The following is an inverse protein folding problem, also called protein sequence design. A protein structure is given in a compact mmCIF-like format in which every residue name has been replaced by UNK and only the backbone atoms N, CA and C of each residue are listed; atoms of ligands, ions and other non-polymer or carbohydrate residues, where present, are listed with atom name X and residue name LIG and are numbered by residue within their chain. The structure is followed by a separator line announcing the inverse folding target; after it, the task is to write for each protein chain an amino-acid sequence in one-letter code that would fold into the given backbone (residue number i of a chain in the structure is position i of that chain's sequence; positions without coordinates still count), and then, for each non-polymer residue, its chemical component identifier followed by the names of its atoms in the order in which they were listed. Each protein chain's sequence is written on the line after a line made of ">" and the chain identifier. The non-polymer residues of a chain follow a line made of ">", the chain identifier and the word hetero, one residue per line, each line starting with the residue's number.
data_IF_571578270964
#
_entry.id   IF_571578270964
#
_cell.length_a   1.000
_cell.length_b   1.000
_cell.length_c   1.000
_cell.angle_alpha   90.00
_cell.angle_beta   90.00
_cell.angle_gamma   90.00
#
_symmetry.space_group_name_H-M   'P 1'
#
loop_
_entity.id
_entity.type
_entity.pdbx_description
1 polymer ?
#
# COMPACT_ATOMS: atom_id res chain seq x y z
N UNK A 1 -0.17 -28.85 -6.77
CA UNK A 1 0.55 -27.48 -6.70
C UNK A 1 -0.62 -26.45 -6.17
N UNK A 2 0.01 -26.37 -4.69
CA UNK A 2 -1.11 -25.26 -4.47
C UNK A 2 -0.59 -23.85 -4.94
N UNK A 3 -1.99 -23.23 -5.44
CA UNK A 3 -1.57 -21.86 -6.33
C UNK A 3 -1.09 -20.69 -5.08
N UNK A 4 0.57 -20.47 -5.56
CA UNK A 4 0.73 -19.32 -4.44
C UNK A 4 0.29 -18.48 -4.57
N UNK A 5 -0.53 -17.42 -3.68
CA UNK A 5 -0.94 -16.20 -3.63
C UNK A 5 0.56 -15.52 -4.13
N UNK A 6 -0.41 -14.49 -4.66
CA UNK A 6 0.96 -13.18 -5.36
C UNK A 6 0.62 -11.68 -4.81
N UNK A 7 1.74 -11.05 -4.69
CA UNK A 7 1.58 -9.90 -3.82
C UNK A 7 1.76 -9.19 -4.93
N UNK A 8 1.18 -8.06 -5.52
CA UNK A 8 1.61 -6.86 -6.25
C UNK A 8 1.73 -5.52 -5.03
N UNK A 9 3.65 -5.43 -4.97
CA UNK A 9 3.82 -4.46 -4.16
C UNK A 9 4.33 -3.33 -4.58
N UNK A 10 3.40 -2.16 -4.29
CA UNK A 10 3.24 -0.74 -4.70
C UNK A 10 4.01 0.26 -3.24
N UNK A 11 5.24 0.55 -4.33
CA UNK A 11 6.04 0.83 -3.65
C UNK A 11 5.98 2.60 -2.76
N UNK A 12 6.67 2.96 -2.14
CA UNK A 12 6.92 4.62 -1.26
C UNK A 12 7.65 5.00 -2.13
N UNK A 13 7.42 6.33 -2.06
CA UNK A 13 7.96 7.94 -2.41
C UNK A 13 9.71 8.30 -2.33
N UNK A 14 10.22 7.01 -2.88
CA UNK A 14 12.11 7.28 -2.45
C UNK A 14 12.33 6.20 -3.82
N UNK A 15 13.21 6.95 -4.63
CA UNK A 15 14.34 6.14 -5.03
C UNK A 15 13.61 5.53 -6.38
N UNK A 16 13.54 4.06 -5.81
CA UNK A 16 13.37 2.84 -6.78
C UNK A 16 12.97 1.95 -5.69
N UNK A 17 12.75 0.60 -6.52
CA UNK A 17 12.32 -0.65 -5.99
C UNK A 17 13.20 -1.52 -5.48
N UNK A 18 14.62 -1.05 -5.17
CA UNK A 18 15.77 -1.68 -4.35
C UNK A 18 15.94 -0.69 -3.16
N UNK A 19 15.36 -0.19 -2.82
CA UNK A 19 14.65 0.76 -1.26
C UNK A 19 13.99 -0.43 -0.73
N UNK A 20 12.84 -1.00 -1.36
CA UNK A 20 11.94 -1.52 -0.59
C UNK A 20 12.06 -3.45 -0.61
N UNK A 21 13.51 -3.92 -1.03
CA UNK A 21 13.79 -4.52 -1.00
C UNK A 21 13.17 -5.58 0.44
N UNK A 22 13.63 -5.20 1.76
CA UNK A 22 12.97 -5.74 3.13
C UNK A 22 11.30 -6.42 3.00
N UNK A 23 10.80 -5.23 2.15
CA UNK A 23 9.10 -5.59 2.12
C UNK A 23 9.13 -6.76 1.74
N UNK A 24 9.80 -6.67 0.04
CA UNK A 24 9.62 -8.34 -1.16
C UNK A 24 9.82 -9.46 -0.40
N UNK A 25 11.32 -8.95 0.25
CA UNK A 25 11.82 -10.27 1.40
C UNK A 25 10.98 -10.76 2.05
N UNK A 26 10.25 -9.81 3.25
CA UNK A 26 8.89 -10.75 4.09
C UNK A 26 7.97 -10.96 3.34
N UNK A 27 7.27 -10.67 2.25
CA UNK A 27 6.43 -11.21 1.80
C UNK A 27 7.08 -12.82 0.92
N UNK A 28 8.01 -12.53 0.40
CA UNK A 28 8.25 -13.72 -0.21
C UNK A 28 9.08 -15.12 1.31
N UNK A 29 9.59 -14.62 2.32
CA UNK A 29 9.67 -15.10 3.50
C UNK A 29 8.87 -15.96 3.99
N UNK A 30 6.90 -15.24 3.85
CA UNK A 30 5.66 -15.94 4.04
C UNK A 30 5.22 -16.42 2.76
N UNK A 31 6.74 -16.76 1.58
CA UNK A 31 5.79 -18.11 0.81
C UNK A 31 4.74 -16.93 -0.26
N UNK A 32 4.57 -15.84 -0.45
CA UNK A 32 3.86 -15.17 -1.56
C UNK A 32 5.03 -14.99 -2.67
N UNK A 33 4.62 -15.12 -4.07
CA UNK A 33 4.86 -14.60 -4.99
C UNK A 33 4.85 -13.17 -4.83
N UNK A 34 6.16 -12.35 -5.27
CA UNK A 34 6.03 -11.03 -5.40
C UNK A 34 6.63 -10.28 -6.67
N UNK A 35 5.02 -9.64 -7.63
CA UNK A 35 5.58 -8.85 -8.43
C UNK A 35 5.84 -6.97 -7.92
N UNK A 36 6.52 -6.54 -8.19
CA UNK A 36 7.12 -5.11 -7.82
C UNK A 36 7.51 -4.23 -9.02
N UNK A 37 6.89 -3.36 -9.52
CA UNK A 37 7.60 -2.84 -10.44
C UNK A 37 7.73 -1.25 -10.36
N UNK A 38 8.64 -0.49 -10.77
CA UNK A 38 8.79 0.88 -10.51
C UNK A 38 8.08 2.00 -11.47
N UNK A 39 6.75 2.77 -10.71
CA UNK A 39 5.93 4.04 -11.45
C UNK A 39 6.39 4.54 -12.86
N UNK A 40 6.05 5.07 -13.76
CA UNK A 40 6.36 5.76 -14.33
C UNK A 40 7.40 7.07 -13.75
N UNK A 41 8.15 7.32 -14.91
CA UNK A 41 9.59 8.20 -13.84
C UNK A 41 10.48 8.01 -12.62
N UNK A 42 10.06 6.74 -11.81
CA UNK A 42 10.87 6.26 -10.96
C UNK A 42 11.95 5.08 -11.10
N UNK A 43 12.72 5.21 -11.19
CA UNK A 43 14.27 4.06 -11.18
C UNK A 43 14.36 3.85 -12.84
N UNK A 44 14.37 3.06 -13.35
CA UNK A 44 14.18 2.60 -15.06
C UNK A 44 13.14 2.80 -15.80
N UNK A 45 11.48 2.69 -14.92
CA UNK A 45 10.51 3.75 -15.83
C UNK A 45 10.49 4.90 -16.65
N UNK A 46 9.73 4.45 -17.50
CA UNK A 46 9.71 5.62 -18.78
C UNK A 46 8.57 6.92 -18.45
N UNK A 47 8.56 7.99 -19.25
CA UNK A 47 7.63 8.81 -18.47
C UNK A 47 7.89 9.88 -17.61
N UNK A 48 6.70 10.79 -16.70
CA UNK A 48 6.35 11.67 -16.09
C UNK A 48 5.87 10.94 -14.58
N UNK A 49 5.97 11.05 -13.14
CA UNK A 49 5.15 10.53 -12.24
C UNK A 49 3.75 11.59 -12.29
N UNK A 50 2.26 10.83 -12.40
CA UNK A 50 1.02 11.67 -11.89
C UNK A 50 0.57 10.54 -11.26
N UNK A 51 -0.47 11.25 -10.26
CA UNK A 51 -1.61 10.61 -9.49
C UNK A 51 -2.08 9.88 -10.75
N UNK A 52 -2.93 9.55 -11.14
CA UNK A 52 -3.78 9.01 -12.91
C UNK A 52 -2.95 7.80 -13.28
N UNK A 53 -1.31 8.37 -13.63
CA UNK A 53 -0.22 7.29 -14.22
C UNK A 53 0.34 6.42 -13.38
N UNK A 54 -0.11 6.49 -11.98
CA UNK A 54 0.59 5.96 -10.60
C UNK A 54 -0.75 4.85 -10.85
N UNK A 55 -1.37 5.05 -10.76
CA UNK A 55 -2.97 4.03 -10.64
C UNK A 55 -3.07 3.61 -12.07
N UNK A 56 -2.69 3.55 -13.03
CA UNK A 56 -2.60 3.08 -14.34
C UNK A 56 -0.99 2.32 -14.36
N UNK A 57 -0.53 2.44 -13.50
CA UNK A 57 1.14 1.52 -13.94
C UNK A 57 0.49 -0.03 -12.97
N UNK A 58 -0.05 0.46 -11.81
CA UNK A 58 -0.73 -0.58 -10.95
C UNK A 58 -1.67 -1.52 -11.89
N UNK A 59 -2.54 -0.49 -12.37
CA UNK A 59 -3.46 -2.03 -13.28
C UNK A 59 -2.69 -2.17 -13.70
N UNK A 60 -2.11 -1.76 -14.73
CA UNK A 60 -0.78 -2.71 -15.79
C UNK A 60 -0.39 -3.83 -15.23
N UNK A 61 0.38 -3.59 -14.25
CA UNK A 61 0.87 -4.95 -13.38
C UNK A 61 -0.40 -5.83 -12.62
N UNK A 62 -1.43 -5.47 -12.44
CA UNK A 62 -2.99 -6.27 -12.18
C UNK A 62 -3.10 -6.81 -13.66
N UNK A 63 -3.18 -6.01 -14.79
CA UNK A 63 -3.51 -6.81 -15.94
C UNK A 63 -2.44 -7.89 -16.43
N UNK A 64 -1.32 -7.81 -16.03
CA UNK A 64 -0.05 -8.62 -16.46
C UNK A 64 -0.35 -9.98 -15.63
N UNK A 65 -0.74 -9.78 -14.58
CA UNK A 65 -1.12 -10.97 -13.67
C UNK A 65 -2.38 -11.93 -14.29
N UNK A 66 -3.28 -11.16 -14.61
CA UNK A 66 -4.45 -11.79 -15.03
C UNK A 66 -4.37 -12.48 -16.29
N UNK A 67 -4.02 -11.24 -17.40
CA UNK A 67 -3.95 -11.88 -18.53
C UNK A 67 -2.78 -12.80 -19.24
N UNK A 68 -1.46 -12.64 -18.74
CA UNK A 68 0.00 -13.05 -19.05
C UNK A 68 0.31 -14.39 -18.07
N UNK A 69 -0.39 -14.16 -16.79
CA UNK A 69 0.12 -15.82 -16.20
C UNK A 69 -1.47 -16.22 -15.37
N UNK A 70 -2.53 -15.35 -16.20
CA UNK A 70 -3.90 -16.87 -15.72
C UNK A 70 -4.28 -16.57 -14.54
N UNK A 71 -3.80 -15.84 -13.76
CA UNK A 71 -3.75 -15.49 -12.51
C UNK A 71 -5.08 -15.25 -11.74
N UNK A 72 -6.10 -15.88 -11.24
CA UNK A 72 -7.40 -15.90 -10.42
C UNK A 72 -7.51 -14.26 -9.47
N UNK A 73 -8.39 -13.34 -9.87
CA UNK A 73 -8.07 -12.30 -8.91
C UNK A 73 -8.33 -12.98 -7.51
N UNK A 74 -8.88 -13.53 -6.68
CA UNK A 74 -8.84 -13.88 -5.52
C UNK A 74 -7.28 -14.69 -5.31
N UNK A 75 -6.21 -15.08 -5.99
CA UNK A 75 -5.60 -15.17 -5.59
C UNK A 75 -3.95 -13.77 -5.72
N UNK A 76 -4.76 -12.46 -5.66
CA UNK A 76 -3.78 -11.46 -5.86
C UNK A 76 -4.08 -10.46 -4.51
N UNK A 77 -2.91 -10.41 -4.03
CA UNK A 77 -3.46 -9.65 -2.89
C UNK A 77 -1.68 -8.58 -3.48
N UNK A 78 -2.60 -7.06 -2.55
CA UNK A 78 -2.56 -5.75 -3.45
C UNK A 78 -1.80 -5.64 -1.99
N UNK A 79 -0.46 -4.97 -2.02
CA UNK A 79 0.09 -4.28 -0.75
C UNK A 79 0.71 -2.99 -0.73
N UNK A 80 0.07 -1.89 -0.45
CA UNK A 80 1.14 -0.43 -0.55
C UNK A 80 1.18 0.14 0.88
N UNK A 81 2.71 0.34 0.69
CA UNK A 81 3.66 1.48 1.18
C UNK A 81 3.64 2.81 0.91
N UNK A 82 3.17 3.62 1.96
CA UNK A 82 3.11 5.04 2.32
C UNK A 82 2.53 5.46 0.53
N UNK A 83 2.93 6.30 -0.04
CA UNK A 83 1.97 6.92 -1.09
C UNK A 83 2.01 5.37 -1.98
N UNK A 84 2.24 4.39 -1.95
CA UNK A 84 2.01 3.15 -2.57
C UNK A 84 0.37 2.59 -1.97
N UNK A 85 0.28 2.89 -0.70
CA UNK A 85 -1.09 2.77 0.19
C UNK A 85 -1.70 2.87 -0.84
N UNK A 86 -1.89 4.52 -0.95
CA UNK A 86 -2.63 5.57 -1.88
C UNK A 86 -3.09 4.62 -3.29
N UNK A 87 -2.19 3.94 -3.81
CA UNK A 87 -1.63 3.77 -4.99
C UNK A 87 -2.68 2.29 -5.04
N UNK A 88 -2.20 1.13 -4.52
CA UNK A 88 -3.16 -0.14 -3.41
C UNK A 88 -4.53 0.25 -3.57
N UNK A 89 -5.03 1.37 -2.62
CA UNK A 89 -6.31 1.43 -2.43
C UNK A 89 -6.94 1.30 -3.81
N UNK A 90 -6.88 2.31 -4.57
CA UNK A 90 -7.19 2.94 -5.70
C UNK A 90 -7.56 1.71 -6.73
N UNK A 91 -5.83 0.55 -7.11
CA UNK A 91 -6.36 -0.36 -7.46
C UNK A 91 -7.02 -1.45 -7.25
N UNK A 92 -7.35 -1.67 -5.82
CA UNK A 92 -8.39 -2.64 -5.19
C UNK A 92 -9.59 -2.17 -5.25
N UNK A 93 -9.89 -0.45 -5.51
CA UNK A 93 -11.01 0.12 -5.91
C UNK A 93 -11.74 -0.34 -7.08
N UNK A 94 -10.98 -0.48 -8.55
CA UNK A 94 -11.04 -0.32 -9.72
C UNK A 94 -11.09 -2.44 -9.55
N UNK A 95 -10.28 -3.04 -9.60
CA UNK A 95 -10.16 -4.32 -9.95
C UNK A 95 -10.38 -4.94 -7.98
N UNK A 96 -10.62 -6.38 -8.64
CA UNK A 96 -11.15 -7.42 -7.76
C UNK A 96 -9.55 -8.01 -7.49
N UNK A 97 -9.69 -8.14 -6.15
CA UNK A 97 -8.11 -8.81 -5.74
C UNK A 97 -8.60 -9.30 -4.09
N UNK A 98 -7.81 -10.29 -4.44
CA UNK A 98 -7.91 -11.26 -2.38
C UNK A 98 -8.21 -10.04 -1.22
N UNK A 99 -6.96 -10.07 -1.32
CA UNK A 99 -6.24 -8.79 0.26
C UNK A 99 -6.14 -7.34 -0.57
N UNK A 100 -6.24 -6.39 0.47
CA UNK A 100 -5.90 -5.13 0.77
C UNK A 100 -5.21 -4.93 2.09
N UNK A 101 -3.78 -4.88 1.62
CA UNK A 101 -2.52 -4.57 2.73
C UNK A 101 -2.44 -2.65 2.69
N UNK A 102 -2.31 -1.85 3.39
CA UNK A 102 -2.24 -0.72 3.72
C UNK A 102 -1.07 -0.13 4.79
N UNK A 103 0.50 -0.26 4.81
CA UNK A 103 0.97 0.22 5.50
C UNK A 103 1.54 1.88 5.51
N UNK A 104 1.64 2.22 6.47
CA UNK A 104 2.09 3.88 6.50
C UNK A 104 1.94 4.76 5.61
N UNK A 105 0.67 4.64 5.66
CA UNK A 105 -0.14 5.71 4.47
C UNK A 105 -0.90 6.18 5.00
N UNK A 106 -1.38 7.44 4.39
CA UNK A 106 -2.08 8.86 4.62
C UNK A 106 -3.75 8.68 4.00
N UNK A 107 -4.15 9.59 4.60
CA UNK A 107 -5.88 10.01 4.53
C UNK A 107 -5.68 10.80 2.98
N UNK A 108 -5.17 11.43 3.08
CA UNK A 108 -5.03 12.26 1.52
C UNK A 108 -3.49 12.97 1.70
N UNK A 109 -2.86 13.00 0.70
CA UNK A 109 -1.43 13.78 0.22
C UNK A 109 -1.99 15.33 0.74
N UNK A 110 -3.11 15.98 0.69
CA UNK A 110 -3.11 17.65 0.95
C UNK A 110 -3.29 16.97 2.99
N UNK A 111 -4.37 16.22 3.39
CA UNK A 111 -4.00 16.15 4.96
C UNK A 111 -2.69 16.00 5.09
N UNK A 112 -2.09 15.10 4.90
CA UNK A 112 -0.59 15.05 4.91
C UNK A 112 0.53 16.51 5.13
N UNK A 113 0.28 16.84 3.98
CA UNK A 113 0.88 18.18 4.05
C UNK A 113 0.49 19.09 4.74
N UNK A 114 -1.09 19.27 5.47
CA UNK A 114 -1.18 19.67 6.29
C UNK A 114 -0.63 20.10 7.18
N UNK A 115 0.16 19.06 7.81
CA UNK A 115 0.88 18.74 9.11
C UNK A 115 2.32 19.76 9.02
N UNK A 116 2.60 19.75 7.90
CA UNK A 116 3.79 20.35 7.87
C UNK A 116 4.06 21.36 7.33
N UNK A 117 2.67 21.83 6.63
CA UNK A 117 2.53 23.28 5.62
C UNK A 117 1.11 23.83 6.75
N UNK A 118 1.05 23.81 8.19
CA UNK A 118 -0.45 24.34 8.32
C UNK A 118 -0.76 26.29 8.21
N UNK A 119 0.25 26.55 7.51
CA UNK A 119 -0.48 28.08 7.19
C UNK A 119 -0.76 28.13 5.79
N UNK A 120 -0.51 26.81 4.55
CA UNK A 120 -0.68 27.28 3.54
C UNK A 120 -2.16 26.06 3.16
N UNK A 121 -3.09 26.81 2.20
CA UNK A 121 -4.39 26.63 1.93
C UNK A 121 -3.85 25.06 0.90
N UNK A 122 -3.00 24.02 1.27
CA UNK A 122 -2.58 22.94 0.76
C UNK A 122 -3.72 22.20 -0.33
N UNK A 123 -4.71 21.97 0.14
CA UNK A 123 -6.11 21.87 -0.89
C UNK A 123 -6.51 22.27 -1.84
N UNK A 124 -6.17 23.23 -1.60
CA UNK A 124 -6.57 24.95 -3.06
C UNK A 124 -5.36 24.64 -4.26
N UNK A 125 -4.15 23.94 -3.61
CA UNK A 125 -3.21 24.60 -4.30
C UNK A 125 -2.39 22.95 -5.09
N UNK A 126 -2.48 21.80 -4.16
CA UNK A 126 -2.36 20.62 -4.41
C UNK A 126 -2.59 20.21 -5.51
N UNK A 127 -1.69 19.66 -6.76
CA UNK A 127 -1.73 18.88 -7.36
C UNK A 127 -2.49 17.66 -7.88
N UNK A 128 -2.30 16.85 -6.46
CA UNK A 128 -2.18 15.71 -6.34
C UNK A 128 -3.30 15.50 -4.99
N UNK A 129 -3.99 14.51 -4.80
CA UNK A 129 -5.20 14.08 -3.86
C UNK A 129 -4.54 13.13 -2.69
N UNK A 130 -4.52 12.14 -3.53
CA UNK A 130 -4.55 10.48 -3.50
C UNK A 130 -5.04 10.13 -2.27
N UNK A 131 -6.47 10.48 -2.35
CA UNK A 131 -7.47 10.38 -1.77
C UNK A 131 -7.84 9.16 -1.17
N UNK A 132 -7.09 8.63 -0.35
CA UNK A 132 -7.52 6.81 0.08
C UNK A 132 -8.55 7.01 1.09
N UNK A 133 -8.57 7.52 2.04
CA UNK A 133 -10.12 7.79 2.60
C UNK A 133 -11.69 7.90 2.31
N UNK A 134 -11.62 8.23 1.53
CA UNK A 134 -12.63 8.48 0.19
C UNK A 134 -12.93 7.00 -0.11
N UNK A 135 -12.41 6.19 -0.55
CA UNK A 135 -12.10 5.14 -1.75
C UNK A 135 -12.35 3.60 -0.70
N UNK A 136 -12.15 3.76 0.59
CA UNK A 136 -11.74 2.55 1.67
C UNK A 136 -13.37 2.16 1.95
N UNK A 137 -14.38 2.73 2.05
CA UNK A 137 -15.89 2.47 2.18
C UNK A 137 -16.48 1.71 1.31
N UNK A 138 -16.45 1.91 0.18
CA UNK A 138 -17.12 0.71 -1.24
C UNK A 138 -15.68 -0.44 -1.57
N UNK A 139 -15.02 -0.86 -0.63
CA UNK A 139 -13.62 -1.72 -0.63
C UNK A 139 -14.51 -3.14 -0.18
N UNK A 140 -14.88 -3.77 -0.65
CA UNK A 140 -15.62 -5.03 0.61
C UNK A 140 -14.96 -6.14 0.37
N UNK A 141 -13.46 -6.10 0.34
CA UNK A 141 -12.22 -7.14 0.36
C UNK A 141 -11.77 -7.50 2.12
N UNK A 142 -11.14 -8.50 2.25
CA UNK A 142 -10.28 -8.48 3.40
C UNK A 142 -8.95 -7.22 3.23
N UNK A 143 -9.09 -6.32 4.69
CA UNK A 143 -8.27 -5.41 4.56
C UNK A 143 -7.41 -5.36 5.94
N UNK A 144 -5.80 -5.41 5.77
CA UNK A 144 -5.16 -5.22 6.71
C UNK A 144 -4.40 -3.62 7.01
N UNK A 145 -4.89 -3.18 7.89
CA UNK A 145 -3.46 -1.59 7.82
C UNK A 145 -2.71 -1.60 8.71
N UNK A 146 -1.38 -1.66 8.73
CA UNK A 146 -0.45 -1.34 9.28
C UNK A 146 0.24 -0.13 9.57
N UNK A 147 0.51 0.37 10.78
CA UNK A 147 0.90 1.57 10.74
C UNK A 147 2.11 1.56 12.31
N UNK A 148 2.91 2.11 12.52
CA UNK A 148 3.94 2.08 13.43
C UNK A 148 3.45 3.56 14.08
N UNK A 149 3.40 3.25 15.56
CA UNK A 149 3.11 4.36 16.63
C UNK A 149 4.01 5.36 16.48
N UNK A 150 5.86 5.39 16.05
CA UNK A 150 6.44 6.08 16.30
C UNK A 150 6.84 6.60 14.61
N UNK A 151 5.93 6.26 13.84
CA UNK A 151 5.77 7.01 12.15
C UNK A 151 6.57 8.37 12.49
N UNK A 152 7.46 8.91 11.91
CA UNK A 152 8.06 10.18 12.32
C UNK A 152 7.66 10.92 11.02
N UNK A 153 6.75 10.29 9.43
CA UNK A 153 6.60 11.29 8.21
C UNK A 153 5.39 10.82 8.14
N UNK A 154 4.95 9.43 8.05
CA UNK A 154 3.16 10.18 8.41
C UNK A 154 2.29 9.73 9.69
N UNK A 155 1.84 10.46 10.33
CA UNK A 155 1.13 9.95 11.81
C UNK A 155 0.42 9.01 12.01
N UNK A 156 0.61 8.64 13.38
CA UNK A 156 -0.09 7.46 13.46
C UNK A 156 -1.47 7.64 13.07
N UNK A 157 -1.98 8.78 13.48
CA UNK A 157 -3.48 8.83 13.28
C UNK A 157 -4.19 8.79 11.23
N UNK A 158 -3.48 8.99 11.04
CA UNK A 158 -3.55 8.45 9.06
C UNK A 158 -4.18 7.17 9.49
N UNK A 159 -3.09 6.11 9.89
CA UNK A 159 -3.40 4.66 10.12
C UNK A 159 -4.63 4.45 10.48
N UNK A 160 -4.71 4.93 11.44
CA UNK A 160 -6.45 4.96 12.47
C UNK A 160 -7.32 5.15 11.88
N UNK A 161 -7.29 6.54 10.84
CA UNK A 161 -8.50 7.28 9.65
C UNK A 161 -9.02 6.05 8.71
N UNK A 162 -7.70 5.84 7.88
CA UNK A 162 -7.93 5.13 7.17
C UNK A 162 -8.77 3.66 7.85
N UNK A 163 -8.24 3.23 8.78
CA UNK A 163 -9.13 1.65 9.15
C UNK A 163 -10.32 2.13 9.98
N UNK A 164 -10.52 3.35 10.46
CA UNK A 164 -11.95 3.99 10.82
C UNK A 164 -13.03 4.03 9.61
N UNK A 165 -12.19 4.59 8.57
CA UNK A 165 -13.21 4.37 7.10
C UNK A 165 -13.22 3.55 6.30
N UNK A 166 -13.11 2.42 6.57
CA UNK A 166 -12.86 0.79 5.80
C UNK A 166 -14.07 0.38 6.04
N UNK A 167 -14.69 -0.36 4.99
CA UNK A 167 -15.77 -0.86 5.19
C UNK A 167 -15.36 -2.63 6.14
N UNK A 168 -15.98 -3.30 6.33
CA UNK A 168 -15.49 -4.61 6.90
C UNK A 168 -15.19 -5.53 5.65
N UNK A 169 -14.59 -6.77 5.56
CA UNK A 169 -13.84 -7.02 7.23
C UNK A 169 -12.36 -6.36 6.60
N UNK A 170 -12.02 -5.73 8.33
CA UNK A 170 -11.24 -4.90 8.91
C UNK A 170 -10.20 -5.70 9.93
N UNK A 171 -8.64 -5.03 9.74
CA UNK A 171 -7.70 -5.66 10.94
C UNK A 171 -7.13 -4.30 10.59
N UNK A 172 -6.21 -3.82 12.19
CA UNK A 172 -5.31 -3.25 11.77
C UNK A 172 -4.37 -3.83 12.88
N UNK A 173 -2.91 -3.75 12.36
CA UNK A 173 -1.73 -4.21 13.21
C UNK A 173 -0.93 -2.53 13.41
N UNK A 174 -0.75 -2.63 14.78
CA UNK A 174 0.27 -1.59 15.44
C UNK A 174 1.99 -2.13 15.42
N UNK A 175 2.75 -1.57 15.01
CA UNK A 175 4.05 -1.70 15.16
C UNK A 175 5.29 -0.64 15.65
N UNK A 176 6.02 -0.60 15.72
CA UNK A 176 7.25 0.14 16.11
C UNK A 176 8.02 0.62 15.45
N UNK A 177 9.01 1.70 15.46
CA UNK A 177 9.85 1.98 14.53
C UNK A 177 9.35 3.20 13.62
N UNK A 178 10.33 4.10 12.96
CA UNK A 178 9.99 5.31 12.31
C UNK A 178 9.83 4.72 10.93
N UNK A 179 9.25 5.47 10.23
CA UNK A 179 8.75 5.62 8.68
C UNK A 179 9.76 4.04 8.10
N UNK A 180 10.61 4.86 7.76
CA UNK A 180 11.55 3.92 7.17
C UNK A 180 11.77 2.20 7.85
N UNK A 181 12.03 2.17 8.97
CA UNK A 181 12.30 0.86 9.77
C UNK A 181 11.71 0.52 10.63
N UNK A 182 10.16 0.41 10.06
CA UNK A 182 9.28 0.10 11.08
C UNK A 182 8.66 -1.32 10.82
N UNK A 183 9.21 -1.96 9.72
CA UNK A 183 9.36 -3.28 9.55
C UNK A 183 10.07 -4.04 10.39
N UNK A 184 11.30 -3.61 10.42
CA UNK A 184 12.54 -3.81 10.69
C UNK A 184 12.81 -4.20 12.70
N UNK A 185 12.47 -2.77 12.25
CA UNK A 185 12.47 -3.00 14.37
C UNK A 185 11.06 -3.80 14.94
N UNK A 186 10.13 -4.00 14.05
CA UNK A 186 8.75 -4.48 14.35
C UNK A 186 9.16 -6.13 13.95
N UNK A 187 9.58 -6.29 13.30
CA UNK A 187 10.54 -8.07 12.50
C UNK A 187 9.71 -8.79 12.98
N UNK A 188 9.42 -9.30 14.19
CA UNK A 188 8.79 -10.84 14.48
C UNK A 188 7.28 -10.37 14.77
N UNK A 189 6.91 -9.47 15.35
CA UNK A 189 5.52 -8.80 15.28
C UNK A 189 4.70 -8.24 14.26
N UNK A 190 5.28 -7.86 13.18
CA UNK A 190 5.05 -7.37 11.55
C UNK A 190 4.36 -8.92 11.14
N UNK A 191 5.44 -9.64 10.79
CA UNK A 191 5.32 -11.13 10.34
C UNK A 191 4.23 -11.98 10.76
N UNK A 192 4.26 -12.08 12.17
CA UNK A 192 3.22 -12.83 12.76
C UNK A 192 1.48 -12.36 12.85
N UNK A 193 2.18 -10.90 12.54
CA UNK A 193 0.55 -10.30 12.55
C UNK A 193 -0.18 -10.34 11.14
N UNK A 194 0.67 -10.38 9.99
CA UNK A 194 0.11 -10.59 8.64
C UNK A 194 0.35 -11.81 8.71
N UNK A 195 0.76 -13.06 9.15
CA UNK A 195 0.50 -14.50 9.08
C UNK A 195 -1.19 -14.77 9.60
N UNK A 196 -1.44 -14.23 11.18
CA UNK A 196 -2.46 -14.63 11.49
C UNK A 196 -3.72 -13.89 10.77
N UNK A 197 -3.45 -13.06 10.33
CA UNK A 197 -4.49 -12.05 9.79
C UNK A 197 -4.75 -13.09 7.69
N UNK A 198 -3.82 -13.56 7.13
CA UNK A 198 -4.01 -14.74 6.57
C UNK A 198 -4.10 -15.92 6.90
N UNK A 199 -4.78 -16.36 7.42
CA UNK A 199 -4.97 -17.91 8.82
C UNK A 199 -6.82 -18.03 9.24
N UNK A 200 -6.86 -16.56 8.83
CA UNK A 200 -8.66 -16.70 9.41
C UNK A 200 -9.57 -16.82 7.69
#
# INVERSE_FOLDING_TARGET
>A
KDAQKTVIFCHGNAGNLSHFMGHIKVFNDLKFNVLSFDYRGYGKSEGSPSEEGTYLDAEAAWDFLVTEYKMHPQDIIVVGYSIGGAIATELAKRKRVATLIVESSFTSLPDLAKKYYPWLPVRLISKYEYASVDKLGSISYPKLFIHSQDDDIVPFEHGKALYEKASQPKEFLAIKGRHNDGIFISGRLYVEGVTKFFEK
#
